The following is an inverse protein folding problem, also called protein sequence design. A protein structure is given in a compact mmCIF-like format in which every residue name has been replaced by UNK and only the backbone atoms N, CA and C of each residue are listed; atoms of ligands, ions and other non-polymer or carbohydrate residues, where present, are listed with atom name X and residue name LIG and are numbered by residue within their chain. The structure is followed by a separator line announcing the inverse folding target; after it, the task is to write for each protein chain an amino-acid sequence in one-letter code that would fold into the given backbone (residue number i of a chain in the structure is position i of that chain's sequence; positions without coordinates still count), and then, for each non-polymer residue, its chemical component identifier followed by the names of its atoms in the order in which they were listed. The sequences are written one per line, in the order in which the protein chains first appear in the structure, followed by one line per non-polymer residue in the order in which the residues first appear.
data_IF_522737821132
#
_entry.id   IF_522737821132
#
_cell.length_a   1.000
_cell.length_b   1.000
_cell.length_c   1.000
_cell.angle_alpha   90.00
_cell.angle_beta   90.00
_cell.angle_gamma   90.00
#
_symmetry.space_group_name_H-M   'P 1'
#
loop_
_entity.id
_entity.type
_entity.pdbx_description
1 polymer ?
#
# COMPACT_ATOMS: atom_id res chain seq x y z
N UNK A 1 1.87 18.53 12.38
CA UNK A 1 0.36 17.29 12.67
C UNK A 1 0.28 16.47 11.75
N UNK A 2 0.58 15.47 12.74
CA UNK A 2 -0.12 13.88 11.87
C UNK A 2 -1.45 13.85 11.56
N UNK A 3 -1.81 13.31 10.48
CA UNK A 3 -3.27 13.03 9.47
C UNK A 3 -3.69 11.09 10.05
N UNK A 4 -4.82 11.70 10.70
CA UNK A 4 -5.16 9.98 10.79
C UNK A 4 -5.90 8.97 9.29
N UNK A 5 -5.92 8.29 8.99
CA UNK A 5 -6.21 7.73 7.64
C UNK A 5 -6.77 6.14 7.93
N UNK A 6 -8.20 5.89 7.86
CA UNK A 6 -8.55 4.88 7.96
C UNK A 6 -9.64 4.35 6.32
N UNK A 7 -9.17 3.28 6.24
CA UNK A 7 -9.73 3.03 5.21
C UNK A 7 -9.91 1.28 4.73
N UNK A 8 -11.17 1.01 4.21
CA UNK A 8 -11.29 -0.50 3.81
C UNK A 8 -12.01 -0.89 2.41
N UNK A 9 -11.34 -1.86 1.83
CA UNK A 9 -11.79 -2.51 0.69
C UNK A 9 -12.63 -3.80 0.86
N UNK A 10 -13.69 -4.29 0.03
CA UNK A 10 -14.01 -5.62 0.28
C UNK A 10 -13.35 -6.05 -0.99
N UNK A 11 -13.56 -7.61 -0.71
CA UNK A 11 -13.33 -8.65 -1.68
C UNK A 11 -14.47 -10.00 -2.15
N UNK A 12 -14.82 -10.18 -3.04
CA UNK A 12 -16.08 -11.17 -3.10
C UNK A 12 -14.95 -12.94 -2.31
N UNK A 13 -14.03 -12.74 -2.41
CA UNK A 13 -13.10 -14.17 -1.90
C UNK A 13 -13.07 -14.16 -0.48
N UNK A 14 -12.70 -14.99 0.21
CA UNK A 14 -12.73 -15.18 1.52
C UNK A 14 -11.37 -14.58 2.09
N UNK A 15 -11.38 -14.20 3.45
CA UNK A 15 -10.18 -13.49 4.30
C UNK A 15 -8.45 -14.45 3.99
N UNK A 16 -8.79 -15.62 4.64
CA UNK A 16 -7.78 -16.57 4.22
C UNK A 16 -7.66 -16.59 2.46
N UNK A 17 -8.27 -16.65 1.33
CA UNK A 17 -7.44 -16.28 0.22
C UNK A 17 -7.03 -15.11 0.30
N UNK A 18 -7.46 -13.79 0.67
CA UNK A 18 -6.63 -12.63 0.03
C UNK A 18 -5.96 -12.67 1.03
N UNK A 19 -5.76 -13.10 2.57
CA UNK A 19 -4.15 -13.08 2.79
C UNK A 19 -3.29 -13.72 2.20
N UNK A 20 -3.81 -15.10 1.61
CA UNK A 20 -2.79 -16.20 1.07
C UNK A 20 -2.08 -15.77 -0.12
N UNK A 21 -3.26 -14.35 -0.85
CA UNK A 21 -2.43 -13.68 -2.01
C UNK A 21 -1.10 -12.34 -1.44
N UNK A 22 -1.66 -11.50 -0.36
CA UNK A 22 -1.17 -10.83 -0.15
C UNK A 22 0.82 -11.08 0.71
N UNK A 23 0.84 -12.27 0.77
CA UNK A 23 2.15 -13.19 1.55
C UNK A 23 2.83 -13.77 0.74
N UNK A 24 2.05 -14.21 -0.70
CA UNK A 24 2.83 -14.88 -2.08
C UNK A 24 3.44 -13.69 -2.86
N UNK A 25 4.82 -14.51 -3.08
CA UNK A 25 5.64 -13.75 -4.08
C UNK A 25 5.23 -13.63 -5.12
N UNK A 26 4.84 -14.47 -5.85
CA UNK A 26 4.08 -14.55 -7.32
C UNK A 26 3.49 -13.49 -7.63
N UNK A 27 1.68 -13.69 -6.61
CA UNK A 27 1.56 -12.36 -6.52
C UNK A 27 1.83 -11.17 -6.19
N UNK A 28 2.68 -10.54 -5.19
CA UNK A 28 3.73 -9.02 -5.64
C UNK A 28 4.18 -8.93 -6.42
N UNK A 29 5.17 -9.73 -6.98
CA UNK A 29 5.72 -9.40 -8.67
C UNK A 29 4.48 -9.04 -9.50
N UNK A 30 3.27 -10.49 -9.60
CA UNK A 30 2.33 -9.60 -10.83
C UNK A 30 1.86 -8.39 -10.43
N UNK A 31 1.40 -8.10 -9.01
CA UNK A 31 1.03 -6.67 -8.66
C UNK A 31 1.70 -5.68 -9.37
N UNK A 32 2.99 -5.91 -8.70
CA UNK A 32 3.73 -4.69 -9.26
C UNK A 32 4.28 -4.47 -10.72
N UNK A 33 3.92 -5.58 -11.62
CA UNK A 33 4.46 -5.88 -12.66
C UNK A 33 3.19 -4.69 -13.42
N UNK A 34 1.76 -4.87 -13.01
CA UNK A 34 0.46 -4.27 -13.49
C UNK A 34 0.60 -3.32 -13.17
N UNK A 35 0.66 -2.49 -11.83
CA UNK A 35 0.10 -1.43 -11.00
C UNK A 35 1.32 -0.91 -10.18
N UNK A 36 2.60 -1.39 -9.85
CA UNK A 36 3.21 -0.68 -9.33
C UNK A 36 4.09 0.20 -9.91
N UNK A 37 4.01 0.65 -11.21
CA UNK A 37 4.62 1.75 -11.38
C UNK A 37 5.81 2.32 -11.88
N UNK A 38 6.77 3.01 -12.72
CA UNK A 38 8.20 2.84 -13.01
C UNK A 38 9.13 2.45 -12.10
N UNK A 39 9.88 1.35 -12.39
CA UNK A 39 10.82 0.51 -11.52
C UNK A 39 10.58 0.01 -10.16
N UNK A 40 9.05 -0.41 -9.91
CA UNK A 40 8.40 -1.12 -9.44
C UNK A 40 9.43 -2.51 -8.85
N UNK A 41 9.42 -2.68 -8.06
CA UNK A 41 10.81 -4.14 -7.63
C UNK A 41 10.16 -4.77 -6.42
N UNK A 42 10.26 -5.99 -6.10
CA UNK A 42 10.03 -6.68 -4.79
C UNK A 42 11.73 -6.75 -4.22
N UNK A 43 11.58 -6.04 -3.34
CA UNK A 43 12.92 -5.50 -2.90
C UNK A 43 13.77 -6.48 -1.71
N UNK A 44 12.45 -7.20 -1.27
CA UNK A 44 12.65 -7.92 0.32
C UNK A 44 11.66 -9.13 0.11
N UNK A 45 11.86 -10.41 0.29
CA UNK A 45 10.66 -10.71 0.78
C UNK A 45 11.09 -12.55 1.70
N UNK A 46 10.74 -12.04 2.38
CA UNK A 46 11.04 -13.36 3.68
C UNK A 46 9.56 -14.04 4.26
N UNK A 47 9.68 -15.26 4.66
CA UNK A 47 8.48 -15.74 5.10
C UNK A 47 9.17 -17.66 6.18
N UNK A 48 8.21 -17.21 6.92
CA UNK A 48 8.65 -18.10 8.03
C UNK A 48 7.31 -19.03 8.34
N UNK A 49 7.34 -20.00 9.11
CA UNK A 49 5.82 -20.49 9.92
C UNK A 49 5.29 -19.94 9.96
N UNK A 50 5.40 -18.40 10.72
CA UNK A 50 4.78 -17.53 11.75
C UNK A 50 4.32 -16.22 10.63
N UNK A 51 5.23 -15.63 9.75
CA UNK A 51 5.33 -14.26 9.39
C UNK A 51 5.79 -14.35 8.24
N UNK A 52 5.34 -13.21 7.34
CA UNK A 52 6.02 -12.92 6.15
C UNK A 52 6.02 -11.53 5.91
N UNK A 53 7.51 -11.26 5.95
CA UNK A 53 8.00 -9.55 5.97
C UNK A 53 8.52 -9.38 4.10
N UNK A 54 7.80 -8.22 3.89
CA UNK A 54 8.96 -7.67 2.97
C UNK A 54 8.76 -6.03 2.26
N UNK A 55 9.55 -5.67 1.33
CA UNK A 55 9.71 -4.25 0.88
C UNK A 55 9.81 -4.18 -0.61
N UNK A 56 8.58 -3.37 -0.31
CA UNK A 56 8.24 -2.98 -2.16
C UNK A 56 8.94 -1.42 -2.55
N UNK A 57 9.38 -1.40 -3.52
CA UNK A 57 9.68 0.39 -4.78
C UNK A 57 8.28 0.15 -5.52
N UNK A 58 7.69 1.34 -5.34
CA UNK A 58 6.85 1.60 -6.14
C UNK A 58 7.39 3.04 -6.65
N UNK A 59 6.19 3.31 -7.69
CA UNK A 59 6.72 4.59 -8.39
C UNK A 59 5.63 5.37 -9.34
N UNK A 60 5.49 6.46 -8.54
CA UNK A 60 4.21 7.66 -9.50
C UNK A 60 4.78 8.42 -10.47
N UNK A 61 4.67 8.41 -12.03
CA UNK A 61 5.53 9.02 -12.84
C UNK A 61 5.11 10.63 -12.30
N UNK A 62 5.74 11.58 -12.72
CA UNK A 62 5.61 12.59 -12.12
C UNK A 62 4.18 13.89 -12.83
N UNK A 63 4.00 13.31 -14.03
CA UNK A 63 2.77 13.56 -15.58
C UNK A 63 1.50 13.27 -14.04
N UNK A 64 1.83 12.68 -13.23
CA UNK A 64 0.28 12.02 -12.66
C UNK A 64 0.30 12.79 -11.22
N UNK A 65 1.55 13.29 -10.67
CA UNK A 65 1.38 14.23 -9.70
C UNK A 65 0.40 15.13 -9.60
N UNK A 66 -0.08 15.98 -8.97
CA UNK A 66 -0.53 17.13 -8.68
C UNK A 66 0.28 17.99 -8.58
N UNK A 67 0.71 19.16 -9.09
CA UNK A 67 1.21 20.29 -9.20
C UNK A 67 2.15 20.88 -7.91
N UNK A 68 1.71 20.59 -7.04
CA UNK A 68 1.99 20.61 -5.46
C UNK A 68 3.10 19.79 -5.33
N UNK A 69 2.81 18.62 -5.45
CA UNK A 69 3.97 17.75 -5.81
C UNK A 69 4.96 17.95 -6.21
N UNK A 70 4.73 18.03 -7.98
CA UNK A 70 5.90 18.24 -8.48
C UNK A 70 6.78 19.29 -8.06
N UNK A 71 5.90 20.51 -7.88
CA UNK A 71 7.19 21.28 -7.27
C UNK A 71 8.43 21.17 -6.37
N UNK A 72 7.89 20.03 -5.32
CA UNK A 72 8.46 19.72 -4.41
C UNK A 72 9.11 18.65 -4.33
N UNK A 73 9.26 17.78 -5.55
CA UNK A 73 9.69 16.50 -5.67
C UNK A 73 10.79 16.36 -6.59
N UNK A 74 10.34 17.70 -7.58
CA UNK A 74 11.36 18.16 -8.69
C UNK A 74 11.37 16.73 -10.19
N UNK A 75 10.59 15.30 -9.85
CA UNK A 75 10.05 14.32 -10.67
C UNK A 75 9.39 13.30 -9.95
N UNK A 76 9.53 12.40 -10.57
CA UNK A 76 8.95 10.99 -9.97
C UNK A 76 8.90 10.47 -8.52
N UNK A 77 7.75 10.19 -8.26
CA UNK A 77 6.73 10.04 -6.52
C UNK A 77 7.58 8.04 -6.38
N UNK A 78 8.97 8.29 -5.72
CA UNK A 78 9.40 7.22 -5.51
C UNK A 78 8.68 6.40 -4.27
N UNK A 79 8.05 5.28 -3.63
CA UNK A 79 7.36 4.82 -2.66
C UNK A 79 8.34 3.61 -2.18
N UNK A 80 9.02 3.72 -1.04
CA UNK A 80 9.05 2.80 -0.22
C UNK A 80 7.99 1.70 0.63
N UNK A 81 7.87 0.89 0.78
CA UNK A 81 6.78 0.37 1.49
C UNK A 81 7.36 -1.35 2.36
N UNK A 82 7.40 -1.13 3.09
CA UNK A 82 7.73 -2.26 4.36
C UNK A 82 6.00 -3.04 4.75
N UNK A 83 6.00 -4.43 4.82
CA UNK A 83 4.93 -4.65 5.35
C UNK A 83 5.52 -6.13 5.76
N UNK A 84 4.58 -6.10 7.40
CA UNK A 84 4.90 -7.45 8.29
C UNK A 84 3.77 -8.39 8.62
N UNK A 85 3.45 -9.15 7.86
CA UNK A 85 1.87 -9.91 8.26
C UNK A 85 2.06 -11.02 9.16
N UNK A 86 1.37 -11.82 9.69
CA UNK A 86 1.16 -12.42 11.02
C UNK A 86 -0.44 -12.90 11.04
N UNK A 87 -0.66 -14.24 10.23
CA UNK A 87 -2.26 -14.59 10.29
C UNK A 87 -2.85 -13.38 9.45
N UNK A 88 -4.32 -13.19 9.75
CA UNK A 88 -4.87 -12.08 9.03
C UNK A 88 -4.45 -10.47 9.54
N UNK A 89 -3.57 -9.90 10.34
CA UNK A 89 -3.11 -8.97 10.07
C UNK A 89 -1.84 -8.56 10.13
N UNK A 90 -1.18 -7.26 9.76
CA UNK A 90 -0.24 -6.96 9.34
C UNK A 90 0.36 -5.49 9.52
N UNK A 91 1.38 -4.88 9.87
CA UNK A 91 1.80 -3.73 9.78
C UNK A 91 2.28 -3.00 8.62
N UNK A 92 2.44 -1.85 8.17
CA UNK A 92 2.76 -1.47 6.97
C UNK A 92 2.84 0.66 7.09
N UNK A 93 4.68 0.33 6.61
CA UNK A 93 5.18 1.69 6.93
C UNK A 93 5.67 1.78 5.36
N UNK A 94 5.18 3.46 4.83
CA UNK A 94 5.58 3.71 3.93
C UNK A 94 5.87 5.00 4.20
N UNK A 95 7.28 5.18 2.87
CA UNK A 95 8.17 6.43 3.70
C UNK A 95 8.08 6.68 1.53
N UNK A 96 8.89 7.93 1.74
CA UNK A 96 8.27 8.50 -0.50
C UNK A 96 10.29 9.62 -0.16
N UNK A 97 11.05 8.87 -0.94
CA UNK A 97 11.99 9.33 -1.25
C UNK A 97 12.09 10.86 -1.23
N UNK A 98 12.62 11.32 -0.29
CA UNK A 98 13.00 13.03 -0.56
C UNK A 98 12.12 13.74 0.07
N UNK A 99 11.03 12.94 0.69
CA UNK A 99 10.09 13.37 1.18
C UNK A 99 10.47 13.33 3.21
N UNK A 100 10.56 14.18 3.95
CA UNK A 100 10.76 13.85 5.37
C UNK A 100 9.69 13.66 6.00
N UNK A 101 8.57 12.17 6.34
CA UNK A 101 7.88 11.99 7.14
C UNK A 101 7.28 10.25 6.43
N UNK A 102 6.42 9.61 6.75
CA UNK A 102 5.97 8.28 6.45
C UNK A 102 4.69 8.16 6.85
N UNK A 103 4.24 6.74 6.34
CA UNK A 103 2.56 6.68 7.14
C UNK A 103 3.26 5.54 7.21
N UNK A 104 2.96 5.20 8.92
CA UNK A 104 2.57 4.09 9.88
C UNK A 104 1.23 3.80 10.04
N UNK A 105 0.77 2.49 9.92
CA UNK A 105 -0.54 1.72 10.15
C UNK A 105 -0.44 0.24 10.28
N UNK A 106 -1.43 -0.36 10.76
CA UNK A 106 -1.85 -1.38 10.46
C UNK A 106 -3.10 -2.24 9.57
N UNK A 107 -3.09 -3.25 8.84
CA UNK A 107 -3.88 -4.26 8.35
C UNK A 107 -4.53 -4.99 9.15
N UNK A 108 -6.04 -5.34 8.56
CA UNK A 108 -7.17 -6.47 9.58
C UNK A 108 -7.61 -6.62 8.52
N UNK A 109 -7.55 -8.29 8.08
CA UNK A 109 -8.83 -9.00 7.53
C UNK A 109 -9.53 -9.54 7.81
N UNK A 110 -10.91 -9.61 7.78
CA UNK A 110 -12.35 -10.04 8.57
C UNK A 110 -13.12 -10.63 7.22
N UNK A 111 -13.37 -11.78 7.78
CA UNK A 111 -14.61 -12.03 6.69
C UNK A 111 -16.19 -11.35 7.25
N UNK A 112 -16.78 -11.48 6.00
CA UNK A 112 -17.97 -10.53 5.99
C UNK A 112 -19.01 -10.91 5.65
N UNK A 113 -19.20 -12.62 5.93
CA UNK A 113 -20.51 -13.24 5.32
C UNK A 113 -20.25 -13.59 3.51
N UNK A 114 -20.51 -12.61 2.79
CA UNK A 114 -19.96 -12.60 1.79
C UNK A 114 -18.71 -12.65 1.22
N UNK A 115 -17.50 -12.64 1.64
CA UNK A 115 -16.42 -12.47 1.08
C UNK A 115 -15.69 -12.10 2.58
N UNK A 116 -15.04 -10.68 2.07
CA UNK A 116 -13.78 -10.50 3.00
C UNK A 116 -13.92 -9.12 2.98
N UNK A 117 -13.05 -8.26 4.41
CA UNK A 117 -12.73 -6.66 3.97
C UNK A 117 -11.25 -6.94 4.19
N UNK A 118 -10.85 -5.76 4.25
CA UNK A 118 -9.03 -5.66 4.48
C UNK A 118 -9.29 -4.31 4.91
N UNK A 119 -8.61 -3.56 5.97
CA UNK A 119 -9.16 -2.43 6.22
C UNK A 119 -7.51 -2.00 6.65
N UNK A 120 -7.29 -0.74 6.97
CA UNK A 120 -6.00 -0.11 7.07
C UNK A 120 -6.60 1.17 7.97
N UNK A 121 -5.55 1.07 9.05
CA UNK A 121 -6.02 2.19 10.23
C UNK A 121 -4.28 2.47 10.68
N UNK A 122 -4.25 3.79 10.50
CA UNK A 122 -2.64 4.78 10.72
C UNK A 122 -2.71 6.12 10.74
N UNK A 123 -1.93 6.39 10.51
CA UNK A 123 -1.37 8.14 10.42
C UNK A 123 0.13 8.66 9.19
N UNK A 124 -0.31 9.64 8.67
CA UNK A 124 0.69 10.18 7.81
C UNK A 124 1.18 11.40 8.33
N UNK A 125 2.74 11.62 8.73
CA UNK A 125 3.11 12.64 9.27
C UNK A 125 4.67 13.18 8.46
N UNK A 126 4.23 14.73 7.67
CA UNK A 126 5.09 14.81 6.98
C UNK A 126 5.77 16.41 7.63
N UNK A 127 7.02 16.49 7.74
CA UNK A 127 7.97 17.21 8.71
C UNK A 127 8.36 18.35 7.79
N UNK A 128 7.15 19.12 7.16
CA UNK A 128 7.96 20.02 5.99
C UNK A 128 6.83 21.37 6.41
N UNK A 129 7.84 22.66 7.31
CA UNK A 129 6.94 23.80 7.41
C UNK A 129 5.93 24.48 6.63
N UNK A 130 4.88 24.69 6.96
CA UNK A 130 3.86 25.21 6.23
C UNK A 130 3.41 24.48 5.22
N UNK A 131 3.90 22.96 4.80
CA UNK A 131 3.64 22.96 3.27
C UNK A 131 3.20 20.87 4.17
N UNK A 132 3.52 20.69 4.97
CA UNK A 132 3.07 19.55 5.86
C UNK A 132 1.56 18.83 5.83
N UNK A 133 0.82 19.75 6.27
CA UNK A 133 -0.81 19.34 6.68
C UNK A 133 -1.25 18.88 4.72
N UNK A 134 -0.42 19.89 3.95
CA UNK A 134 -1.10 19.79 2.49
C UNK A 134 -0.53 18.29 1.80
N UNK A 135 0.79 17.98 1.95
CA UNK A 135 0.83 16.89 1.68
C UNK A 135 0.66 15.53 2.35
N UNK A 136 0.40 15.46 3.91
CA UNK A 136 -0.20 14.33 4.36
C UNK A 136 -1.74 14.20 3.66
N UNK A 137 -2.54 15.08 3.39
CA UNK A 137 -3.82 14.91 2.57
C UNK A 137 -3.53 13.92 1.41
N UNK A 138 -2.56 14.70 1.24
CA UNK A 138 -2.40 14.39 -0.44
C UNK A 138 -1.98 13.01 -0.29
N UNK A 139 -0.79 12.30 -0.06
CA UNK A 139 -0.70 11.10 0.40
C UNK A 139 -1.70 10.41 0.94
N UNK A 140 -2.54 10.79 1.83
CA UNK A 140 -3.88 10.17 2.55
C UNK A 140 -4.61 9.79 0.97
N UNK A 141 -5.01 10.58 0.19
CA UNK A 141 -6.13 10.52 -0.83
C UNK A 141 -5.43 9.52 -1.54
N UNK A 142 -3.88 9.49 -1.86
CA UNK A 142 -3.06 9.00 -2.96
C UNK A 142 -3.10 7.15 -2.31
N UNK A 143 -2.98 6.95 -1.41
CA UNK A 143 -3.15 5.90 -0.80
C UNK A 143 -4.78 4.71 -0.93
N UNK A 144 -5.52 5.96 -0.66
CA UNK A 144 -6.92 5.10 -0.81
C UNK A 144 -6.97 5.13 -2.16
N UNK A 145 -6.39 5.69 -3.32
CA UNK A 145 -6.48 5.10 -5.00
C UNK A 145 -5.85 3.82 -4.82
N UNK A 146 -4.47 4.24 -4.37
CA UNK A 146 -3.96 2.39 -4.73
C UNK A 146 -4.51 1.50 -3.87
N UNK A 147 -5.00 1.76 -2.87
CA UNK A 147 -6.04 0.26 -2.17
C UNK A 147 -6.85 0.03 -2.88
N UNK A 148 -7.58 0.66 -3.62
CA UNK A 148 -8.48 0.59 -4.39
C UNK A 148 -8.40 -0.55 -5.69
N UNK A 149 -7.25 0.10 -6.16
CA UNK A 149 -6.25 -0.92 -7.14
C UNK A 149 -6.03 -2.21 -7.28
N UNK A 150 -5.22 -2.26 -5.77
CA UNK A 150 -4.58 -3.34 -4.99
C UNK A 150 -5.64 -4.66 -5.21
N UNK A 151 -7.04 -3.95 -4.40
CA UNK A 151 -8.19 -4.40 -4.16
C UNK A 151 -8.88 -5.34 -5.53
N UNK A 152 -8.83 -4.50 -6.38
CA UNK A 152 -9.39 -4.77 -7.65
C UNK A 152 -7.91 -6.13 -8.25
N UNK A 153 -7.24 -5.48 -8.32
CA UNK A 153 -6.12 -6.74 -8.67
C UNK A 153 -6.47 -7.84 -8.15
N UNK A 154 -6.39 -7.99 -6.83
CA UNK A 154 -6.36 -9.32 -5.92
C UNK A 154 -7.39 -9.84 -6.17
N UNK A 155 -8.48 -9.74 -6.38
CA UNK A 155 -9.86 -9.59 -7.01
C UNK A 155 -9.97 -10.57 -8.24
N UNK A 156 -9.41 -9.82 -9.33
CA UNK A 156 -8.83 -10.59 -10.49
C UNK A 156 -7.89 -12.00 -10.30
N UNK A 157 -6.77 -11.39 -9.88
CA UNK A 157 -5.47 -12.59 -9.60
C UNK A 157 -6.16 -13.65 -9.23
N UNK A 158 -6.76 -13.71 -7.64
CA UNK A 158 -7.60 -14.92 -6.92
C UNK A 158 -8.93 -15.73 -8.29
N UNK A 159 -9.18 -14.83 -8.62
CA UNK A 159 -10.50 -15.34 -9.32
C UNK A 159 -9.90 -15.99 -10.54
N UNK A 160 -8.52 -15.78 -11.85
CA UNK A 160 -8.10 -16.17 -12.17
C UNK A 160 -7.56 -17.61 -12.10
N UNK A 161 -6.82 -17.70 -10.62
CA UNK A 161 -6.38 -18.58 -9.87
C UNK A 161 -7.27 -19.91 -9.49
N UNK A 162 -8.73 -19.39 -9.57
CA UNK A 162 -9.45 -20.66 -8.84
C UNK A 162 -10.22 -21.22 -8.75
#
# INVERSE_FOLDING_TARGET
MARRIEHHTTSPHSAEKVFGALVDETYLRDRLAAIGGNDAELVTFTTTDTRTSYQLKQGVPAEHLPSIAKSLLGGDLVIQRVENWAALAGTVEVTINGVPGRLDGGFTITDNGSGSKLSLAGEVKVSIPLMGGKLEKLIAEQVVVLLNKESEFTSEWLANRG
#
